data_IF_545892411017
#
_entry.id   IF_545892411017
#
_cell.length_a   1.000
_cell.length_b   1.000
_cell.length_c   1.000
_cell.angle_alpha   90.00
_cell.angle_beta   90.00
_cell.angle_gamma   90.00
#
_symmetry.space_group_name_H-M   'P 1'
#
loop_
_entity.id
_entity.type
_entity.pdbx_description
1 polymer ?
#
# COMPACT_ATOMS: atom_id res chain seq x y z
N UNK A 1 21.83 -31.49 -27.27
CA UNK A 1 20.73 -31.48 -25.84
C UNK A 1 21.76 -30.36 -25.15
N UNK A 2 23.07 -30.24 -24.90
CA UNK A 2 23.56 -29.74 -23.53
C UNK A 2 23.15 -28.16 -23.95
N UNK A 3 23.62 -27.43 -25.58
CA UNK A 3 23.01 -26.43 -25.62
C UNK A 3 22.09 -26.06 -25.51
N UNK A 4 21.02 -26.51 -25.73
CA UNK A 4 19.19 -25.86 -25.27
C UNK A 4 19.38 -26.34 -23.83
N UNK A 5 19.96 -26.83 -23.24
CA UNK A 5 19.87 -26.95 -21.72
C UNK A 5 20.54 -25.69 -21.16
N UNK A 6 21.39 -25.67 -21.57
CA UNK A 6 22.15 -24.22 -20.90
C UNK A 6 21.65 -22.93 -21.57
N UNK A 7 20.73 -22.78 -23.08
CA UNK A 7 20.41 -22.19 -22.81
C UNK A 7 18.46 -21.66 -22.03
N UNK A 8 18.20 -23.24 -21.64
CA UNK A 8 16.67 -23.04 -20.97
C UNK A 8 17.13 -22.33 -19.72
N UNK A 9 18.59 -22.76 -19.04
CA UNK A 9 18.88 -22.04 -17.75
C UNK A 9 19.17 -20.73 -17.88
N UNK A 10 19.54 -20.34 -19.15
CA UNK A 10 19.67 -18.95 -19.05
C UNK A 10 19.06 -17.88 -18.94
N UNK A 11 17.47 -18.69 -19.57
CA UNK A 11 16.43 -17.43 -20.33
C UNK A 11 15.15 -17.49 -18.45
N UNK A 12 15.32 -18.87 -17.65
CA UNK A 12 15.18 -18.98 -16.10
C UNK A 12 15.81 -18.19 -15.69
N UNK A 13 17.00 -17.71 -15.22
CA UNK A 13 17.82 -16.93 -14.89
C UNK A 13 17.65 -15.40 -15.09
N UNK A 14 17.67 -15.13 -16.45
CA UNK A 14 16.89 -13.60 -16.98
C UNK A 14 15.75 -13.93 -16.72
N UNK A 15 14.70 -14.56 -16.25
CA UNK A 15 13.44 -13.81 -15.58
C UNK A 15 13.62 -13.59 -14.67
N UNK A 16 14.45 -14.48 -13.32
CA UNK A 16 14.82 -13.93 -11.80
C UNK A 16 15.39 -12.27 -11.68
N UNK A 17 16.30 -12.21 -13.03
CA UNK A 17 17.11 -10.88 -13.24
C UNK A 17 15.43 -9.51 -13.31
N UNK A 18 14.66 -10.10 -13.23
CA UNK A 18 13.24 -9.10 -13.82
C UNK A 18 12.47 -9.00 -12.37
N UNK A 19 13.10 -10.14 -11.39
CA UNK A 19 11.70 -9.85 -10.50
C UNK A 19 11.99 -9.16 -9.47
N UNK A 20 10.99 -8.40 -8.81
CA UNK A 20 10.98 -7.25 -7.63
C UNK A 20 10.49 -7.56 -6.86
N UNK A 21 11.27 -6.74 -5.29
CA UNK A 21 10.86 -7.30 -4.21
C UNK A 21 9.52 -6.08 -3.85
N UNK A 22 8.46 -6.15 -2.82
CA UNK A 22 7.80 -5.32 -2.69
C UNK A 22 8.53 -3.98 -2.04
N UNK A 23 9.19 -4.03 -0.88
CA UNK A 23 10.41 -3.29 -0.06
C UNK A 23 11.30 -3.69 -0.14
N UNK A 24 11.95 -2.32 -0.40
CA UNK A 24 13.57 -2.24 -0.30
C UNK A 24 13.73 -1.83 1.57
N UNK A 25 14.93 -2.49 1.97
CA UNK A 25 15.78 -2.10 2.95
C UNK A 25 16.30 -0.45 2.93
N UNK A 26 16.86 -0.02 3.76
CA UNK A 26 17.19 1.23 3.67
C UNK A 26 18.24 1.57 5.32
N UNK A 27 19.08 2.87 5.08
CA UNK A 27 20.16 2.86 6.16
C UNK A 27 19.41 2.99 7.64
N UNK A 28 20.35 2.33 8.28
CA UNK A 28 19.82 2.15 9.87
C UNK A 28 19.63 3.64 10.89
N UNK A 29 18.54 3.88 11.55
CA UNK A 29 18.79 5.10 12.24
C UNK A 29 19.78 4.76 13.35
N UNK A 30 19.92 5.76 14.31
CA UNK A 30 20.79 5.77 15.05
C UNK A 30 19.72 5.28 16.15
N UNK A 31 19.98 5.02 17.62
CA UNK A 31 19.32 4.69 19.00
C UNK A 31 18.44 6.05 18.95
N UNK A 32 17.09 6.11 19.34
CA UNK A 32 16.31 6.33 19.64
C UNK A 32 15.36 6.20 20.10
N UNK A 33 13.93 7.08 20.64
CA UNK A 33 12.73 6.44 20.69
C UNK A 33 12.04 6.78 19.21
N UNK A 34 10.34 5.94 19.37
CA UNK A 34 10.04 5.90 17.65
C UNK A 34 9.87 7.36 17.24
N UNK A 35 8.73 8.05 17.98
CA UNK A 35 8.42 9.38 17.85
C UNK A 35 9.80 9.95 17.15
N UNK A 36 11.21 10.20 17.85
CA UNK A 36 12.01 10.94 17.42
C UNK A 36 12.93 10.26 16.04
N UNK A 37 12.72 8.96 15.54
CA UNK A 37 13.08 8.50 14.92
C UNK A 37 12.37 8.73 12.94
N UNK A 38 10.36 8.72 13.79
CA UNK A 38 9.76 8.98 12.87
C UNK A 38 10.07 10.53 11.99
N UNK A 39 10.22 11.24 13.27
CA UNK A 39 10.65 13.00 12.78
C UNK A 39 12.24 13.18 12.17
N UNK A 40 12.63 12.16 12.15
CA UNK A 40 13.46 11.90 11.66
C UNK A 40 14.11 11.67 9.98
N UNK A 41 13.05 10.82 9.97
CA UNK A 41 12.92 10.26 8.82
C UNK A 41 11.83 11.25 7.91
N UNK A 42 10.82 12.13 8.18
CA UNK A 42 10.00 12.76 7.77
C UNK A 42 10.95 14.47 7.35
N UNK A 43 11.70 14.28 7.92
CA UNK A 43 13.13 15.62 7.62
C UNK A 43 13.71 15.16 6.54
N UNK A 44 14.26 14.10 6.92
CA UNK A 44 15.28 13.64 5.08
C UNK A 44 14.58 13.72 3.99
N UNK A 45 13.12 12.81 3.93
CA UNK A 45 11.63 13.21 3.12
C UNK A 45 11.73 14.15 2.62
N UNK A 46 10.90 14.98 3.33
CA UNK A 46 11.22 16.42 3.03
C UNK A 46 12.17 17.42 2.58
N UNK A 47 13.53 16.84 2.96
CA UNK A 47 14.62 17.62 2.24
C UNK A 47 15.10 16.92 1.04
N UNK A 48 14.56 15.82 0.21
CA UNK A 48 14.09 15.46 -0.89
C UNK A 48 12.72 16.21 -1.60
N UNK A 49 12.28 16.67 -1.20
CA UNK A 49 11.08 17.47 -1.88
C UNK A 49 9.52 16.30 -1.68
N UNK A 50 9.64 15.41 -0.87
CA UNK A 50 8.30 14.58 -0.63
C UNK A 50 7.75 15.26 -0.03
N UNK A 51 6.42 15.20 0.25
CA UNK A 51 5.27 15.99 0.86
C UNK A 51 4.93 14.64 1.86
N UNK A 52 5.33 14.99 3.52
CA UNK A 52 4.45 13.91 4.70
C UNK A 52 2.60 14.16 4.60
N UNK A 53 2.43 12.99 4.19
CA UNK A 53 0.55 13.08 4.38
C UNK A 53 0.27 12.78 5.46
N UNK A 54 0.96 11.91 6.43
CA UNK A 54 0.49 11.56 7.99
C UNK A 54 1.44 10.23 8.41
N UNK A 55 1.13 9.21 9.17
CA UNK A 55 2.03 8.74 9.91
C UNK A 55 1.09 7.55 10.48
N UNK A 56 1.64 6.55 10.70
CA UNK A 56 1.09 5.06 11.13
C UNK A 56 1.26 4.63 12.47
N UNK A 57 0.90 4.37 12.97
CA UNK A 57 1.41 3.15 14.43
C UNK A 57 0.39 2.50 15.00
N UNK A 58 0.72 1.31 14.11
CA UNK A 58 -0.32 0.41 14.42
C UNK A 58 -0.36 -0.02 15.49
N UNK A 59 -2.00 0.02 16.20
CA UNK A 59 -2.07 -0.55 17.60
C UNK A 59 -2.19 -2.26 17.93
N UNK A 60 -1.15 -2.79 18.86
CA UNK A 60 -0.71 -3.86 19.13
C UNK A 60 0.34 -4.40 18.04
N UNK A 61 0.90 -3.65 17.32
CA UNK A 61 1.96 -3.74 16.54
C UNK A 61 3.10 -3.64 17.77
N UNK A 62 3.82 -3.43 18.60
CA UNK A 62 5.11 -2.52 19.09
C UNK A 62 6.47 -2.28 18.21
N UNK A 63 6.65 -1.12 18.42
CA UNK A 63 7.98 -0.98 18.04
C UNK A 63 7.73 -0.56 16.23
N UNK A 64 6.14 -0.64 15.35
CA UNK A 64 6.55 -0.76 14.17
C UNK A 64 5.81 0.91 13.99
N UNK A 65 6.63 1.43 12.92
CA UNK A 65 5.74 2.62 12.39
C UNK A 65 6.21 2.82 10.84
N UNK A 66 5.15 3.80 10.60
CA UNK A 66 5.20 4.16 9.11
C UNK A 66 5.00 5.78 9.17
N UNK A 67 5.71 5.80 8.02
CA UNK A 67 5.74 7.58 7.39
C UNK A 67 4.83 7.71 5.98
N UNK A 68 3.53 8.04 5.84
CA UNK A 68 3.06 8.09 4.72
C UNK A 68 3.39 9.28 4.10
N UNK A 69 4.14 9.20 2.44
CA UNK A 69 4.69 10.37 1.94
C UNK A 69 3.92 10.82 0.73
N UNK A 70 4.00 11.86 -0.32
CA UNK A 70 3.31 11.91 -1.65
C UNK A 70 4.54 12.36 -2.38
N UNK A 71 4.67 12.62 -3.77
CA UNK A 71 5.77 13.17 -4.56
C UNK A 71 4.51 13.83 -5.78
N UNK A 72 4.67 15.02 -5.63
CA UNK A 72 4.09 15.70 -6.66
C UNK A 72 4.38 15.62 -8.33
N UNK A 73 5.38 15.18 -8.90
CA UNK A 73 5.01 14.64 -10.14
C UNK A 73 4.54 13.11 -10.32
N UNK A 74 4.41 12.37 -9.17
CA UNK A 74 3.48 11.20 -9.70
C UNK A 74 2.27 11.64 -9.25
N UNK A 75 1.55 13.08 -8.69
CA UNK A 75 0.47 13.34 -8.56
C UNK A 75 -0.06 13.81 -9.70
N UNK A 76 1.08 14.50 -10.28
CA UNK A 76 0.67 15.23 -11.85
C UNK A 76 -0.01 13.79 -12.68
N UNK A 77 1.09 13.27 -12.61
CA UNK A 77 0.33 11.91 -13.57
C UNK A 77 -0.52 11.25 -13.12
N UNK A 78 -1.25 11.12 -11.72
CA UNK A 78 -2.26 10.16 -11.41
C UNK A 78 -3.40 11.35 -12.21
N UNK A 79 -3.22 12.75 -11.48
CA UNK A 79 -4.28 13.82 -12.22
C UNK A 79 -4.26 13.56 -13.97
N UNK A 80 -3.59 13.04 -14.66
CA UNK A 80 -3.58 13.08 -15.90
C UNK A 80 -4.19 11.71 -16.56
N UNK A 81 -4.12 10.92 -15.72
CA UNK A 81 -4.99 10.08 -16.05
C UNK A 81 -6.44 9.80 -15.99
N UNK A 82 -6.83 10.76 -15.49
CA UNK A 82 -8.25 11.27 -15.41
C UNK A 82 -8.76 10.87 -14.26
N UNK A 83 -10.39 10.93 -14.27
CA UNK A 83 -11.02 9.73 -13.53
C UNK A 83 -10.28 8.42 -12.96
N UNK A 84 -10.12 7.75 -12.60
CA UNK A 84 -9.70 6.57 -12.06
C UNK A 84 -9.03 5.95 -10.94
N UNK A 85 -9.09 4.51 -10.65
CA UNK A 85 -8.49 3.93 -9.58
C UNK A 85 -6.58 4.47 -9.26
N UNK A 86 -6.01 4.93 -10.09
CA UNK A 86 -4.89 5.32 -9.92
C UNK A 86 -4.38 6.16 -8.68
N UNK A 87 -5.35 6.89 -8.09
CA UNK A 87 -5.39 7.43 -7.08
C UNK A 87 -4.84 7.22 -5.72
N UNK A 88 -4.85 5.54 -5.96
CA UNK A 88 -4.57 4.88 -4.81
C UNK A 88 -2.82 4.77 -4.96
N UNK A 89 -2.23 5.04 -5.44
CA UNK A 89 -0.70 4.72 -5.68
C UNK A 89 -0.56 6.38 -5.44
N UNK A 90 -1.06 7.24 -4.86
CA UNK A 90 -0.51 8.77 -4.03
C UNK A 90 0.04 8.55 -2.80
N UNK A 91 0.19 7.67 -2.03
CA UNK A 91 0.46 7.11 -0.98
C UNK A 91 1.86 6.44 -1.34
N UNK A 92 3.32 6.53 -0.70
CA UNK A 92 4.19 5.59 -0.45
C UNK A 92 4.73 5.25 1.28
N UNK A 93 4.42 4.89 1.20
CA UNK A 93 5.20 4.39 2.71
C UNK A 93 6.75 4.07 2.84
N UNK A 94 7.09 4.81 4.05
CA UNK A 94 8.27 4.08 4.89
C UNK A 94 8.02 3.97 6.32
N UNK A 95 8.94 2.67 6.32
CA UNK A 95 8.55 1.98 7.63
C UNK A 95 9.97 2.09 8.41
N UNK A 96 9.83 2.28 9.77
CA UNK A 96 10.43 2.22 11.09
C UNK A 96 10.29 1.37 11.38
N UNK A 97 11.48 0.43 12.14
CA UNK A 97 11.31 -0.29 13.43
C UNK A 97 11.74 -0.04 14.53
N UNK A 98 11.53 -0.39 15.75
CA UNK A 98 12.06 0.28 16.73
C UNK A 98 13.48 0.43 17.51
N UNK A 99 13.79 -0.94 16.15
CA UNK A 99 15.88 -1.15 16.73
C UNK A 99 16.12 -0.06 15.85
N UNK A 100 15.46 1.10 15.19
CA UNK A 100 16.15 1.83 14.03
C UNK A 100 15.91 1.28 12.22
N UNK A 101 15.78 0.40 12.17
CA UNK A 101 15.90 -0.13 10.83
C UNK A 101 14.55 0.17 9.97
N UNK A 102 15.21 1.30 9.12
CA UNK A 102 13.95 1.18 7.86
C UNK A 102 13.84 0.92 6.44
N UNK A 103 12.88 1.08 6.28
CA UNK A 103 12.68 0.15 4.66
C UNK A 103 11.50 1.19 3.68
N UNK A 104 11.06 0.87 2.55
CA UNK A 104 9.88 1.76 1.85
C UNK A 104 9.62 0.75 0.95
N UNK A 105 8.21 1.13 0.34
CA UNK A 105 8.01 0.62 -0.24
C UNK A 105 8.60 0.57 -1.94
N UNK A 106 9.31 -0.27 -2.57
CA UNK A 106 9.99 -0.25 -3.57
C UNK A 106 8.87 0.02 -4.95
N UNK A 107 8.96 1.61 -5.30
CA UNK A 107 7.94 2.37 -5.95
C UNK A 107 8.01 1.78 -7.47
N UNK A 108 8.89 0.68 -8.15
CA UNK A 108 8.91 0.28 -9.25
C UNK A 108 7.88 -1.16 -8.92
N UNK A 109 7.83 -1.96 -7.83
CA UNK A 109 6.82 -2.68 -7.63
C UNK A 109 5.55 -2.51 -7.80
N UNK A 110 5.08 -1.37 -6.35
CA UNK A 110 4.06 -1.15 -6.17
C UNK A 110 3.38 -0.11 -6.86
N UNK A 111 4.26 0.56 -8.55
CA UNK A 111 3.45 1.74 -9.12
C UNK A 111 2.98 0.49 -10.46
N UNK A 112 4.00 -0.13 -10.64
CA UNK A 112 3.54 -1.36 -11.34
C UNK A 112 1.98 -2.28 -11.48
N UNK A 113 1.94 -2.64 -10.22
CA UNK A 113 0.64 -3.11 -9.58
C UNK A 113 -0.24 -1.90 -9.95
N UNK A 114 -0.24 -0.67 -9.42
CA UNK A 114 -1.28 0.05 -9.10
C UNK A 114 -2.06 1.14 -10.00
N UNK A 115 -0.33 1.31 -11.39
CA UNK A 115 -1.36 2.02 -12.24
C UNK A 115 -1.33 0.79 -13.37
N UNK A 116 -1.06 0.01 -13.64
CA UNK A 116 -0.74 -0.90 -14.49
C UNK A 116 -0.71 -0.43 -16.07
N UNK A 117 -1.70 -0.39 -16.82
CA UNK A 117 -1.70 -0.17 -18.23
C UNK A 117 -0.93 1.50 -18.40
N UNK A 118 -1.50 2.04 -16.88
CA UNK A 118 -0.98 3.59 -16.90
C UNK A 118 0.71 3.43 -16.63
N UNK A 119 1.04 2.52 -16.29
CA UNK A 119 2.61 2.85 -15.54
C UNK A 119 3.68 3.04 -16.41
N UNK A 120 3.37 2.63 -17.52
CA UNK A 120 4.34 3.70 -19.12
C UNK A 120 4.86 4.74 -19.26
N UNK A 121 3.36 6.07 -18.53
CA UNK A 121 3.41 7.16 -18.48
C UNK A 121 4.00 7.72 -17.17
N UNK A 122 4.13 6.72 -15.79
CA UNK A 122 5.06 7.26 -14.73
C UNK A 122 6.41 6.58 -14.70
N UNK A 123 6.84 6.05 -15.57
CA UNK A 123 8.02 5.11 -15.60
C UNK A 123 9.39 6.26 -15.23
N UNK A 124 9.51 7.72 -15.39
CA UNK A 124 10.46 8.30 -15.50
C UNK A 124 10.18 9.22 -14.15
N UNK A 125 9.10 9.47 -13.79
CA UNK A 125 8.50 9.60 -12.13
C UNK A 125 9.14 8.61 -10.95
N UNK A 126 8.29 7.93 -11.19
CA UNK A 126 8.81 6.40 -10.33
C UNK A 126 10.41 6.21 -10.35
N UNK A 127 11.08 6.24 -11.32
CA UNK A 127 12.59 6.40 -11.28
C UNK A 127 13.22 7.10 -10.91
N UNK A 128 12.62 8.69 -10.50
CA UNK A 128 13.07 9.41 -10.04
C UNK A 128 13.18 9.91 -8.36
N UNK A 129 11.72 8.96 -8.17
CA UNK A 129 10.80 9.03 -6.63
C UNK A 129 12.08 7.89 -5.87
N UNK A 130 12.42 6.60 -6.60
CA UNK A 130 13.62 5.69 -5.95
C UNK A 130 14.53 6.36 -5.49
N UNK A 131 15.17 7.07 -6.56
CA UNK A 131 16.63 7.87 -6.41
C UNK A 131 16.60 8.55 -5.18
N UNK A 132 15.59 9.22 -5.33
CA UNK A 132 15.11 10.18 -3.99
C UNK A 132 15.35 9.74 -2.98
N UNK A 133 14.89 8.53 -2.19
CA UNK A 133 13.97 7.65 -1.34
C UNK A 133 15.59 7.00 -1.22
N UNK A 134 16.15 6.52 -2.16
CA UNK A 134 17.78 5.94 -2.58
C UNK A 134 18.87 6.92 -1.54
N UNK A 135 19.07 8.52 -1.51
CA UNK A 135 19.30 9.31 -1.42
C UNK A 135 18.91 9.63 0.00
N UNK A 136 17.77 10.01 0.33
CA UNK A 136 17.10 10.13 1.27
C UNK A 136 17.33 9.10 2.58
N UNK A 137 17.12 8.12 2.55
CA UNK A 137 17.10 7.08 3.09
C UNK A 137 18.19 6.05 3.34
N UNK A 138 19.36 5.95 1.97
CA UNK A 138 20.30 4.66 1.62
C UNK A 138 19.85 3.84 0.77
N UNK A 139 20.27 3.11 0.56
CA UNK A 139 20.23 1.93 -0.27
C UNK A 139 20.10 0.59 0.37
N UNK A 140 19.55 -0.47 -0.28
CA UNK A 140 19.74 -1.89 0.41
C UNK A 140 19.46 -2.97 -0.05
N UNK A 141 19.01 -4.26 0.07
CA UNK A 141 18.46 -5.24 -0.66
C UNK A 141 16.70 -5.37 -0.28
N UNK A 142 15.98 -5.89 -1.41
CA UNK A 142 14.74 -6.27 -1.77
C UNK A 142 14.59 -7.65 -0.83
N UNK A 143 13.02 -7.28 -0.03
CA UNK A 143 12.70 -7.96 0.48
C UNK A 143 11.22 -8.16 0.48
N UNK A 144 10.87 -9.78 1.00
CA UNK A 144 9.16 -9.63 1.47
C UNK A 144 8.88 -10.94 0.29
N UNK A 145 9.87 -11.16 -0.58
CA UNK A 145 9.49 -12.14 -1.71
C UNK A 145 9.55 -11.30 -2.90
N UNK A 146 9.18 -11.86 -3.93
CA UNK A 146 9.33 -10.86 -5.30
C UNK A 146 8.60 -11.71 -6.34
N UNK A 147 8.17 -10.79 -7.49
CA UNK A 147 7.07 -11.15 -8.51
C UNK A 147 8.06 -10.43 -9.70
N UNK A 148 7.39 -11.17 -10.98
CA UNK A 148 8.30 -11.08 -11.88
C UNK A 148 7.87 -9.55 -12.30
N UNK A 149 8.34 -8.25 -13.40
CA UNK A 149 7.93 -7.01 -13.63
C UNK A 149 6.44 -7.30 -14.56
N UNK A 150 6.86 -7.87 -15.51
CA UNK A 150 5.07 -8.56 -16.26
C UNK A 150 4.43 -8.87 -15.75
N UNK A 151 4.12 -9.66 -14.22
CA UNK A 151 3.54 -10.30 -13.84
C UNK A 151 2.97 -9.08 -12.80
N UNK A 152 3.19 -8.02 -12.53
CA UNK A 152 2.54 -6.90 -11.97
C UNK A 152 1.70 -5.90 -12.06
N UNK A 153 1.14 -5.93 -13.85
CA UNK A 153 0.40 -5.16 -14.05
C UNK A 153 -1.47 -6.04 -13.97
N UNK A 154 -0.75 -7.53 -13.76
CA UNK A 154 -2.38 -8.05 -13.50
C UNK A 154 -1.66 -9.18 -12.65
N UNK A 155 -1.90 -9.04 -11.79
CA UNK A 155 -0.75 -9.49 -10.78
C UNK A 155 -2.26 -10.69 -9.96
N UNK A 156 -2.42 -11.73 -9.30
CA UNK A 156 -3.06 -12.13 -8.63
C UNK A 156 -2.11 -13.21 -8.22
N UNK A 157 -2.94 -13.63 -6.62
CA UNK A 157 -1.68 -14.55 -6.29
C UNK A 157 -1.92 -15.99 -6.56
N UNK A 158 -3.26 -16.37 -6.87
CA UNK A 158 -3.60 -17.77 -7.05
C UNK A 158 -4.75 -17.53 -8.88
N UNK A 159 -4.86 -18.35 -9.72
CA UNK A 159 -5.56 -18.90 -10.59
C UNK A 159 -7.09 -18.73 -10.01
N UNK A 160 -7.83 -18.07 -10.27
CA UNK A 160 -9.45 -17.72 -10.23
C UNK A 160 -9.65 -16.70 -8.38
N UNK A 161 -8.31 -16.25 -7.70
CA UNK A 161 -8.29 -15.20 -6.77
C UNK A 161 -8.37 -13.62 -7.86
N UNK A 162 -8.83 -13.02 -6.60
CA UNK A 162 -9.05 -11.45 -6.98
C UNK A 162 -7.92 -10.84 -7.13
N UNK A 163 -8.16 -9.72 -8.70
CA UNK A 163 -7.09 -9.05 -8.68
C UNK A 163 -7.57 -7.49 -8.60
N UNK A 164 -6.55 -6.41 -8.48
CA UNK A 164 -6.52 -4.84 -8.72
C UNK A 164 -7.91 -4.73 -9.07
N UNK A 165 -9.02 -4.95 -10.35
CA UNK A 165 -10.22 -4.86 -10.52
C UNK A 165 -10.89 -5.96 -10.55
N UNK A 166 -10.95 -6.71 -9.26
CA UNK A 166 -12.34 -7.22 -8.91
C UNK A 166 -13.17 -6.41 -8.66
N UNK A 167 -14.71 -7.30 -9.20
CA UNK A 167 -15.84 -6.93 -8.59
C UNK A 167 -16.18 -6.77 -6.82
N UNK A 168 -15.28 -7.16 -6.37
CA UNK A 168 -15.48 -7.44 -4.80
C UNK A 168 -14.54 -6.34 -4.63
N UNK A 169 -13.81 -5.53 -5.23
CA UNK A 169 -13.24 -3.97 -5.25
C UNK A 169 -14.17 -2.69 -4.58
N UNK A 170 -15.42 -2.64 -4.99
CA UNK A 170 -16.92 -1.86 -5.34
C UNK A 170 -17.54 -2.22 -3.60
N UNK A 171 -17.23 -1.52 -3.04
CA UNK A 171 -17.88 -1.32 -1.38
C UNK A 171 -18.77 -0.24 -1.37
N UNK A 172 -19.21 0.90 -1.87
CA UNK A 172 -20.40 1.58 -1.69
C UNK A 172 -20.63 2.59 -2.70
N UNK A 173 -21.55 3.74 -3.23
CA UNK A 173 -22.07 4.46 -3.77
C UNK A 173 -22.48 5.34 -3.42
N UNK A 174 -22.71 6.49 -3.88
CA UNK A 174 -23.33 7.86 -2.93
C UNK A 174 -23.66 8.11 -4.18
N UNK A 175 -24.42 9.69 -3.80
CA UNK A 175 -25.19 10.59 -5.15
C UNK A 175 -24.42 11.61 -5.50
N UNK A 176 -23.21 11.63 -4.78
CA UNK A 176 -22.11 12.45 -5.67
C UNK A 176 -20.89 12.35 -5.07
N UNK A 177 -19.45 12.72 -5.58
CA UNK A 177 -18.33 12.51 -5.07
C UNK A 177 -18.02 13.00 -3.60
N UNK A 178 -18.58 14.87 -3.56
CA UNK A 178 -18.67 15.25 -2.35
C UNK A 178 -19.37 14.19 -1.61
N UNK A 179 -20.75 13.99 -1.50
CA UNK A 179 -21.35 13.03 -0.71
C UNK A 179 -20.69 11.90 -0.09
N UNK A 180 -19.84 10.77 -0.86
CA UNK A 180 -18.84 9.91 -0.75
C UNK A 180 -17.84 10.22 0.00
N UNK A 181 -16.97 11.16 0.02
CA UNK A 181 -16.09 12.01 0.65
C UNK A 181 -16.52 12.41 1.97
N UNK A 182 -17.78 13.01 2.29
CA UNK A 182 -18.09 13.85 3.48
C UNK A 182 -18.45 12.14 4.67
N UNK A 183 -19.33 11.56 3.88
CA UNK A 183 -19.72 10.24 4.67
C UNK A 183 -18.37 9.39 5.16
N UNK A 184 -17.30 9.03 3.80
CA UNK A 184 -16.28 8.49 4.97
C UNK A 184 -15.64 9.01 5.67
N UNK A 185 -15.38 10.30 5.41
CA UNK A 185 -14.51 10.74 6.31
C UNK A 185 -14.90 11.69 7.69
N UNK A 186 -16.59 11.43 7.64
CA UNK A 186 -17.26 11.59 9.07
C UNK A 186 -17.32 9.67 9.75
N UNK A 187 -17.00 8.93 8.96
CA UNK A 187 -17.34 7.71 9.43
C UNK A 187 -15.71 7.49 10.12
N UNK A 188 -14.74 8.10 9.30
CA UNK A 188 -13.26 7.76 9.86
C UNK A 188 -13.21 8.75 11.51
N UNK A 189 -13.48 10.06 11.21
CA UNK A 189 -13.73 11.02 12.26
C UNK A 189 -14.48 10.59 13.85
N UNK A 190 -15.52 9.20 13.32
CA UNK A 190 -16.45 8.94 14.78
C UNK A 190 -15.21 7.64 15.13
N UNK A 191 -14.54 7.01 14.52
CA UNK A 191 -13.65 5.86 14.72
C UNK A 191 -14.63 4.82 14.86
N UNK A 192 -15.32 5.03 13.90
CA UNK A 192 -16.51 3.64 13.25
C UNK A 192 -15.49 2.34 13.23
N UNK A 193 -15.90 1.54 13.72
CA UNK A 193 -14.85 -0.14 13.60
C UNK A 193 -13.93 -0.04 13.94
N UNK A 194 -13.34 1.08 15.07
CA UNK A 194 -12.11 1.15 15.76
C UNK A 194 -10.86 1.45 14.63
N UNK A 195 -11.47 2.29 13.66
CA UNK A 195 -10.15 2.95 13.06
C UNK A 195 -10.32 4.04 12.88
N UNK A 196 -9.39 4.57 12.50
CA UNK A 196 -8.41 6.14 12.26
C UNK A 196 -7.97 6.03 11.24
N UNK A 197 -8.20 7.46 10.13
CA UNK A 197 -7.76 8.08 9.30
C UNK A 197 -6.15 7.92 9.30
N UNK A 198 -5.32 7.82 8.62
CA UNK A 198 -3.95 8.18 9.10
C UNK A 198 -3.59 8.90 7.63
N UNK A 199 -4.09 9.06 6.54
CA UNK A 199 -3.87 9.93 5.74
C UNK A 199 -5.14 10.85 4.75
N UNK A 200 -5.11 11.23 3.91
CA UNK A 200 -5.68 11.65 2.99
C UNK A 200 -4.99 12.67 1.60
N UNK A 201 -5.56 12.23 0.79
CA UNK A 201 -5.27 12.97 -0.87
C UNK A 201 -6.67 12.90 -1.70
N UNK A 202 -6.91 14.19 -1.72
CA UNK A 202 -8.17 14.62 -2.46
C UNK A 202 -7.68 14.99 -3.45
N UNK A 203 -8.49 14.61 -5.06
CA UNK A 203 -8.45 15.45 -6.21
C UNK A 203 -9.66 15.68 -6.83
N UNK A 204 -10.58 16.69 -6.04
CA UNK A 204 -11.83 16.91 -6.57
C UNK A 204 -12.45 17.37 -8.30
N UNK A 205 -10.97 17.71 -8.65
CA UNK A 205 -11.07 18.13 -10.50
C UNK A 205 -11.72 16.77 -11.16
N UNK A 206 -11.21 16.25 -10.44
CA UNK A 206 -10.61 14.64 -11.19
C UNK A 206 -11.93 13.85 -10.33
N UNK A 207 -12.54 14.21 -9.58
CA UNK A 207 -13.52 13.33 -8.66
C UNK A 207 -12.90 11.94 -7.88
N UNK A 208 -11.69 12.25 -7.54
CA UNK A 208 -10.71 10.68 -6.86
C UNK A 208 -10.32 11.53 -5.21
N UNK A 209 -10.48 10.37 -4.54
CA UNK A 209 -10.07 10.82 -3.06
C UNK A 209 -9.59 9.34 -2.65
N UNK A 210 -8.28 9.02 -1.87
CA UNK A 210 -7.62 8.31 -1.21
C UNK A 210 -7.53 8.43 0.58
N UNK A 211 -7.68 7.46 1.29
CA UNK A 211 -7.60 7.50 2.44
C UNK A 211 -6.62 6.28 2.74
N UNK A 212 -5.77 6.89 3.76
CA UNK A 212 -5.41 5.20 4.60
C UNK A 212 -5.89 5.10 6.03
N UNK A 213 -5.84 3.97 6.01
CA UNK A 213 -7.15 3.59 7.33
C UNK A 213 -6.40 2.57 7.79
N UNK A 214 -6.29 2.98 9.39
CA UNK A 214 -5.24 1.82 10.18
C UNK A 214 -6.95 1.54 10.79
N UNK A 215 -6.29 -0.16 11.18
CA UNK A 215 -7.40 -0.85 11.59
C UNK A 215 -6.99 -1.73 13.00
N UNK A 216 -7.75 -0.58 14.00
CA UNK A 216 -7.35 -0.84 15.58
C UNK A 216 -7.60 -1.81 16.35
N UNK A 217 -9.07 -2.60 15.77
CA UNK A 217 -9.75 -3.92 16.32
C UNK A 217 -8.49 -4.64 16.95
N UNK A 218 -8.33 -5.14 18.47
CA UNK A 218 -7.66 -6.16 18.33
C UNK A 218 -7.92 -7.08 18.09
N UNK A 219 -9.47 -7.81 17.91
CA UNK A 219 -9.70 -8.89 17.26
C UNK A 219 -9.91 -9.72 16.07
N UNK A 220 -10.01 -8.33 14.88
CA UNK A 220 -10.04 -8.61 13.45
C UNK A 220 -9.78 -7.20 12.98
N UNK A 221 -8.69 -6.37 13.58
CA UNK A 221 -7.80 -5.06 12.64
C UNK A 221 -6.65 -5.97 12.55
N UNK A 222 -5.57 -4.97 12.00
CA UNK A 222 -4.25 -5.69 11.46
C UNK A 222 -3.32 -5.87 12.49
N UNK A 223 -3.51 -5.45 13.67
CA UNK A 223 -2.19 -6.09 14.55
C UNK A 223 -2.75 -8.02 14.69
N UNK A 224 -3.84 -8.45 14.61
CA UNK A 224 -4.41 -9.48 14.57
C UNK A 224 -3.41 -11.03 13.79
N UNK A 225 -4.10 -10.00 12.44
CA UNK A 225 -2.90 -11.18 11.35
C UNK A 225 -1.68 -10.72 11.11
N UNK A 226 -1.57 -9.24 11.37
CA UNK A 226 0.12 -9.22 11.09
C UNK A 226 0.88 -10.04 11.85
N UNK A 227 0.58 -10.18 12.93
CA UNK A 227 1.48 -10.47 14.04
C UNK A 227 1.08 -12.08 14.27
N UNK A 228 0.31 -12.86 13.19
CA UNK A 228 0.04 -14.28 12.94
C UNK A 228 1.42 -14.84 11.67
N UNK A 229 1.56 -13.67 10.64
CA UNK A 229 2.64 -14.03 9.21
C UNK A 229 3.92 -13.29 9.49
N UNK A 230 3.73 -12.10 10.46
CA UNK A 230 5.38 -11.42 10.81
C UNK A 230 5.19 -9.92 10.48
N UNK A 231 5.72 -9.28 11.66
CA UNK A 231 5.46 -7.73 11.33
C UNK A 231 6.62 -7.43 10.81
N UNK A 232 7.63 -7.43 10.43
CA UNK A 232 8.33 -7.10 9.61
C UNK A 232 8.11 -6.18 8.31
N UNK A 233 6.89 -5.61 8.30
CA UNK A 233 6.86 -5.07 7.11
C UNK A 233 6.21 -3.66 7.10
N UNK A 234 6.52 -2.74 8.04
CA UNK A 234 5.61 -1.48 8.62
C UNK A 234 5.07 -0.72 7.61
N UNK A 235 5.97 -1.08 5.91
CA UNK A 235 4.98 -0.14 5.02
C UNK A 235 4.20 -1.28 4.10
N UNK A 236 3.42 -2.24 4.72
CA UNK A 236 2.66 -2.53 4.13
C UNK A 236 0.91 -2.05 4.04
N UNK A 237 1.18 -1.53 5.54
CA UNK A 237 0.38 -0.69 6.56
C UNK A 237 0.23 0.64 6.27
N UNK A 238 -0.95 1.26 6.10
CA UNK A 238 -2.27 0.98 6.39
C UNK A 238 -2.74 0.56 5.03
N UNK A 239 -4.44 0.25 4.84
CA UNK A 239 -4.85 -0.48 3.91
C UNK A 239 -5.48 0.71 3.31
N UNK A 240 -5.55 1.38 1.99
CA UNK A 240 -6.33 2.27 1.40
C UNK A 240 -8.11 1.97 1.25
N UNK A 241 -8.90 2.71 1.55
CA UNK A 241 -9.81 2.96 0.85
C UNK A 241 -9.88 4.22 -0.13
N UNK A 242 -10.57 4.31 -1.59
CA UNK A 242 -10.05 5.30 -2.00
C UNK A 242 -11.99 5.39 -3.20
N UNK A 243 -12.37 6.75 -3.21
CA UNK A 243 -13.28 7.24 -3.70
C UNK A 243 -12.96 7.23 -5.73
N UNK A 244 -13.50 6.90 -6.96
CA UNK A 244 -13.91 7.49 -7.98
C UNK A 244 -15.16 7.53 -8.67
N UNK A 245 -15.03 8.99 -8.94
CA UNK A 245 -16.52 9.24 -9.27
C UNK A 245 -17.36 9.30 -8.01
N UNK A 246 -18.79 8.55 -7.70
CA UNK A 246 -19.61 8.57 -6.73
C UNK A 246 -19.20 7.01 -6.11
N UNK A 247 -17.96 6.39 -6.28
CA UNK A 247 -18.23 4.76 -6.18
C UNK A 247 -16.63 4.66 -5.01
N UNK A 248 -17.03 4.59 -3.91
CA UNK A 248 -16.29 3.69 -3.34
C UNK A 248 -15.47 2.22 -3.43
N UNK A 249 -14.31 2.56 -3.10
CA UNK A 249 -13.80 1.16 -3.37
C UNK A 249 -12.60 0.77 -1.86
N UNK A 250 -12.15 -0.42 -2.15
CA UNK A 250 -11.03 -1.22 -1.25
C UNK A 250 -10.66 -2.01 -2.09
N UNK A 251 -9.22 -2.04 -1.97
CA UNK A 251 -8.59 -3.64 -2.81
C UNK A 251 -9.23 -4.56 -1.91
N UNK A 252 -9.36 -5.68 -2.61
CA UNK A 252 -9.49 -6.70 -2.15
C UNK A 252 -8.29 -7.75 -1.16
N UNK A 253 -8.82 -7.75 -0.09
CA UNK A 253 -7.77 -8.12 1.18
C UNK A 253 -7.02 -9.06 0.85
N UNK A 254 -7.39 -9.82 -0.02
CA UNK A 254 -6.83 -11.28 -0.59
C UNK A 254 -5.47 -11.04 -1.75
N UNK A 255 -6.32 -9.95 -2.41
CA UNK A 255 -4.89 -9.30 -3.23
C UNK A 255 -3.78 -8.59 -2.81
N UNK A 256 -4.52 -7.31 -1.57
CA UNK A 256 -3.52 -6.61 -0.83
C UNK A 256 -2.69 -7.34 -0.35
N UNK A 257 -3.11 -8.14 0.42
CA UNK A 257 -2.07 -8.89 1.14
C UNK A 257 -1.20 -10.13 0.55
N UNK A 258 -1.41 -10.51 -0.35
CA UNK A 258 -0.72 -11.50 -1.37
C UNK A 258 0.17 -10.40 -2.10
N UNK A 259 0.05 -9.20 -2.66
CA UNK A 259 0.73 -8.39 -2.90
C UNK A 259 1.62 -7.37 -2.22
N UNK A 260 1.50 -7.18 -1.20
CA UNK A 260 2.49 -6.84 0.13
C UNK A 260 3.27 -8.04 0.68
N UNK A 261 2.58 -9.05 0.76
CA UNK A 261 3.61 -10.40 0.74
C UNK A 261 3.90 -11.45 -0.14
N UNK A 262 4.65 -11.55 -1.41
CA UNK A 262 4.56 -12.31 -2.18
C UNK A 262 5.26 -13.85 -1.60
N UNK A 263 6.22 -13.69 -0.80
CA UNK A 263 6.67 -14.75 -0.12
C UNK A 263 5.53 -15.34 0.55
N UNK A 264 4.95 -14.75 1.24
CA UNK A 264 3.58 -15.58 1.85
C UNK A 264 3.37 -16.89 1.51
N UNK A 265 3.46 -17.83 2.33
CA UNK A 265 3.34 -19.30 1.71
C UNK A 265 1.40 -19.53 1.96
N UNK A 266 1.19 -20.47 1.60
CA UNK A 266 -0.85 -21.22 1.60
C UNK A 266 -0.65 -21.00 2.49
N UNK A 267 0.06 -22.04 3.52
CA UNK A 267 -0.10 -22.26 5.25
C UNK A 267 -0.56 -21.26 5.37
N UNK A 268 0.46 -20.55 5.62
CA UNK A 268 0.48 -18.81 6.40
C UNK A 268 -1.02 -17.74 6.02
N UNK A 269 -1.38 -18.06 4.68
CA UNK A 269 -2.88 -17.18 4.12
C UNK A 269 -3.92 -17.89 4.70
N UNK A 270 -3.32 -19.31 4.93
CA UNK A 270 -4.90 -20.04 5.69
C UNK A 270 -4.90 -19.83 7.12
N UNK A 271 -3.70 -19.92 7.63
CA UNK A 271 -4.22 -18.98 9.08
C UNK A 271 -4.46 -17.82 9.59
N UNK A 272 -4.36 -17.10 8.43
CA UNK A 272 -5.01 -15.56 8.38
C UNK A 272 -6.68 -15.83 7.40
N UNK A 273 -7.63 -16.80 7.41
CA UNK A 273 -7.97 -16.82 6.21
C UNK A 273 -9.41 -15.99 6.25
N UNK A 274 -9.71 -15.39 8.03
CA UNK A 274 -10.45 -14.17 8.39
C UNK A 274 -10.50 -13.05 7.81
N UNK A 275 -8.97 -12.60 8.02
CA UNK A 275 -8.66 -11.57 7.62
C UNK A 275 -9.05 -11.02 6.55
N UNK A 276 -9.06 -11.29 5.07
CA UNK A 276 -9.65 -10.50 4.22
C UNK A 276 -11.13 -10.36 4.20
N UNK A 277 -11.85 -10.55 4.74
CA UNK A 277 -13.34 -10.79 5.35
C UNK A 277 -13.83 -9.68 6.10
N UNK A 278 -12.95 -9.80 7.23
CA UNK A 278 -13.19 -8.88 8.52
C UNK A 278 -12.61 -7.52 7.97
N UNK A 279 -11.93 -7.22 7.22
CA UNK A 279 -11.10 -5.76 6.33
C UNK A 279 -12.20 -5.46 5.44
N UNK A 280 -12.71 -6.46 4.79
CA UNK A 280 -14.01 -5.58 3.82
C UNK A 280 -15.50 -5.48 4.49
N UNK A 281 -15.77 -6.59 5.50
CA UNK A 281 -16.82 -5.47 6.65
C UNK A 281 -15.97 -4.61 7.41
N UNK A 282 -14.82 -4.46 7.96
CA UNK A 282 -14.95 -3.03 8.59
C UNK A 282 -14.94 -1.76 7.08
N UNK A 283 -14.27 -2.22 6.20
CA UNK A 283 -14.27 -1.16 4.96
C UNK A 283 -15.95 -0.52 4.73
N UNK A 284 -16.77 -1.84 4.56
CA UNK A 284 -17.77 -1.43 4.03
C UNK A 284 -18.82 -0.32 5.10
N UNK A 285 -18.88 -0.42 6.57
CA UNK A 285 -18.81 -0.04 7.27
C UNK A 285 -18.50 1.72 6.96
N UNK A 286 -17.02 1.54 6.50
CA UNK A 286 -17.11 3.01 6.11
C UNK A 286 -17.48 3.55 4.63
N UNK A 287 -17.78 2.90 3.62
CA UNK A 287 -18.22 3.20 2.61
C UNK A 287 -19.82 3.69 2.87
N UNK A 288 -20.80 3.38 3.97
CA UNK A 288 -21.99 3.69 4.47
C UNK A 288 -22.42 4.57 4.61
N UNK A 289 -23.63 5.47 3.65
CA UNK A 289 -24.32 6.57 4.02
C UNK A 289 -24.55 6.00 5.38
N UNK A 290 -24.27 6.38 6.68
CA UNK A 290 -24.44 6.09 8.17
C UNK A 290 -26.08 6.20 8.20
N UNK A 291 -26.77 5.05 8.38
CA UNK A 291 -27.91 4.76 8.55
C UNK A 291 -28.26 4.55 10.00
N UNK A 292 -28.59 5.48 11.36
CA UNK A 292 -28.82 5.48 12.01
C UNK A 292 -29.43 4.21 12.67
N UNK A 293 -29.34 3.87 14.14
CA UNK A 293 -29.00 2.72 14.21
C UNK A 293 -30.27 1.92 14.60
N UNK A 294 -29.89 0.40 14.10
CA UNK A 294 -30.58 -0.63 15.43
C UNK A 294 -30.11 -0.82 16.60
#
# INVERSE_FOLDING_TARGET
MKQWLMGCALLCAAQLSLALAPYTHAGKLSAADLPSQLAQVEKKLQAEGFTVLGHHMPKGIAGQASVVISDPALLEVIRANGTSSAIIASGLRVGIAGDGRVSYMTPDYWYRAYLRNQFSGAQEAVKSVQMRLTKALGEGAGFGGDVAQGQLTDYRYMFGMERFDSANSEIGSFASFDEAVKAVQGNLAKGLGDTQRVYEVLMPAQKMAVFGVAMNSGSDGESWWVNKIGADFPAALPYELFIVDNKVYALYARYRIALAWPALGMGQFMGIINAPEAIRSTMLRLASSGASGH
#
